data_IF_954070409324
#
_entry.id   IF_954070409324
#
_cell.length_a   1.000
_cell.length_b   1.000
_cell.length_c   1.000
_cell.angle_alpha   90.00
_cell.angle_beta   90.00
_cell.angle_gamma   90.00
#
_symmetry.space_group_name_H-M   'P 1'
#
loop_
_entity.id
_entity.type
_entity.pdbx_description
1 polymer ?
#
# COMPACT_ATOMS: atom_id res chain seq x y z
N UNK A 1 -22.49 -17.98 -17.43
CA UNK A 1 -21.76 -17.16 -16.76
C UNK A 1 -20.14 -17.22 -16.93
N UNK A 2 -20.00 -15.75 -17.60
CA UNK A 2 -18.55 -15.75 -17.67
C UNK A 2 -17.66 -15.37 -16.84
N UNK A 3 -15.96 -16.63 -15.95
CA UNK A 3 -15.63 -16.51 -15.45
C UNK A 3 -15.05 -14.97 -15.66
N UNK A 4 -15.11 -14.37 -14.72
CA UNK A 4 -14.15 -12.99 -14.42
C UNK A 4 -12.96 -14.03 -13.86
N UNK A 5 -12.13 -13.55 -15.16
CA UNK A 5 -10.83 -13.45 -14.45
C UNK A 5 -10.20 -12.26 -13.58
N UNK A 6 -9.81 -12.83 -12.61
CA UNK A 6 -9.64 -11.77 -11.66
C UNK A 6 -8.93 -10.83 -11.65
N UNK A 7 -8.71 -10.38 -12.29
CA UNK A 7 -7.66 -8.86 -12.54
C UNK A 7 -7.28 -8.78 -11.18
N UNK A 8 -5.59 -8.82 -11.28
CA UNK A 8 -5.13 -8.41 -9.81
C UNK A 8 -5.73 -7.15 -9.25
N UNK A 9 -6.34 -7.04 -7.86
CA UNK A 9 -6.29 -6.15 -6.91
C UNK A 9 -5.72 -4.77 -7.41
N UNK A 10 -6.06 -3.46 -7.29
CA UNK A 10 -5.53 -2.70 -7.78
C UNK A 10 -4.07 -2.27 -7.13
N UNK A 11 -4.43 -2.69 -5.54
CA UNK A 11 -3.32 -2.22 -5.01
C UNK A 11 -1.96 -3.08 -4.91
N UNK A 12 -2.30 -4.38 -5.76
CA UNK A 12 -0.53 -4.92 -6.17
C UNK A 12 0.10 -4.15 -7.21
N UNK A 13 -0.38 -2.97 -7.53
CA UNK A 13 0.17 -2.57 -8.80
C UNK A 13 0.94 -1.47 -8.06
N UNK A 14 2.30 -0.91 -8.59
CA UNK A 14 2.16 0.85 -8.64
C UNK A 14 1.47 1.87 -8.68
N UNK A 15 1.66 2.66 -7.29
CA UNK A 15 2.75 2.92 -6.84
C UNK A 15 2.42 1.88 -4.82
N UNK A 16 0.79 1.19 -4.75
CA UNK A 16 0.24 1.09 -3.79
C UNK A 16 1.17 -0.55 -3.42
N UNK A 17 1.84 -1.49 -4.19
CA UNK A 17 1.94 -2.64 -4.06
C UNK A 17 3.66 -2.73 -2.97
N UNK A 18 4.12 -1.42 -2.57
CA UNK A 18 5.04 -1.28 -1.58
C UNK A 18 4.20 -1.30 -0.11
N UNK A 19 3.06 -1.42 -0.18
CA UNK A 19 2.54 -1.23 0.99
C UNK A 19 2.12 -2.78 1.16
N UNK A 20 1.96 -3.46 0.63
CA UNK A 20 1.74 -5.23 0.74
C UNK A 20 2.88 -6.20 0.61
N UNK A 21 3.93 -5.65 0.26
CA UNK A 21 5.00 -6.83 0.11
C UNK A 21 6.16 -6.15 1.24
N UNK A 22 6.28 -7.07 2.45
CA UNK A 22 7.33 -6.85 3.22
C UNK A 22 8.64 -6.93 2.92
N UNK A 23 8.99 -7.58 1.90
CA UNK A 23 10.23 -8.15 1.20
C UNK A 23 11.04 -6.55 0.49
N UNK A 24 9.47 -5.91 0.06
CA UNK A 24 9.89 -4.01 -0.85
C UNK A 24 9.94 -3.30 0.43
N UNK A 25 9.88 -3.43 1.53
CA UNK A 25 9.71 -2.71 2.70
C UNK A 25 11.59 -2.55 3.26
N UNK A 26 11.83 -3.83 3.45
CA UNK A 26 13.15 -3.84 4.37
C UNK A 26 14.25 -3.66 3.01
N UNK A 27 13.61 -3.83 1.82
CA UNK A 27 15.23 -3.24 0.82
C UNK A 27 15.44 -2.22 0.49
N UNK A 28 14.14 -0.72 0.77
CA UNK A 28 14.30 0.33 0.20
C UNK A 28 14.60 0.77 1.58
N UNK A 29 15.46 2.29 0.90
CA UNK A 29 16.06 3.31 2.09
C UNK A 29 14.47 3.86 2.78
N UNK A 30 13.82 3.87 4.04
CA UNK A 30 12.30 3.74 4.43
C UNK A 30 12.74 5.66 4.37
N UNK A 31 13.59 6.88 4.31
CA UNK A 31 13.31 8.10 3.96
C UNK A 31 13.12 8.14 2.55
N UNK A 32 13.32 7.50 1.75
CA UNK A 32 12.90 7.65 0.49
C UNK A 32 11.52 7.39 0.11
N UNK A 33 10.92 6.91 0.53
CA UNK A 33 9.44 6.80 0.82
C UNK A 33 8.66 7.43 1.25
N UNK A 34 7.86 8.06 0.48
CA UNK A 34 6.29 9.30 0.30
C UNK A 34 5.05 8.46 1.16
N UNK A 35 5.40 7.77 2.37
CA UNK A 35 4.05 7.30 2.30
C UNK A 35 3.04 7.78 2.69
N UNK A 36 2.71 9.11 2.85
CA UNK A 36 1.32 9.93 3.11
C UNK A 36 1.18 10.23 1.75
N UNK A 37 1.62 10.17 0.37
CA UNK A 37 1.52 10.34 -1.01
C UNK A 37 1.00 9.11 -1.60
N UNK A 38 1.77 7.65 -1.19
CA UNK A 38 0.87 6.47 -1.52
C UNK A 38 -0.28 6.16 -0.66
N UNK A 39 -0.41 6.27 0.36
CA UNK A 39 -1.85 6.04 1.42
C UNK A 39 -2.93 6.86 0.96
N UNK A 40 -2.95 8.16 0.75
CA UNK A 40 -3.73 9.58 -0.30
C UNK A 40 -4.18 8.94 -1.52
N UNK A 41 -3.27 8.55 -2.23
CA UNK A 41 -3.16 8.15 -3.86
C UNK A 41 -4.15 6.61 -3.71
N UNK A 42 -4.04 5.80 -2.50
CA UNK A 42 -4.48 4.35 -2.34
C UNK A 42 -5.81 4.99 -1.69
N UNK A 43 -6.51 5.78 -1.48
CA UNK A 43 -7.98 6.03 -0.76
C UNK A 43 -8.57 6.64 -1.71
N UNK A 44 -7.52 7.00 -2.54
CA UNK A 44 -8.12 8.36 -3.84
C UNK A 44 -8.95 7.04 -5.07
N UNK A 45 -8.16 5.94 -5.10
CA UNK A 45 -8.66 4.89 -5.96
C UNK A 45 -9.45 4.30 -5.30
N UNK A 46 -9.75 3.69 -4.19
CA UNK A 46 -10.81 3.01 -3.49
C UNK A 46 -12.00 4.06 -3.68
N UNK A 47 -12.02 5.53 -3.71
CA UNK A 47 -13.24 6.38 -3.42
C UNK A 47 -13.56 6.21 -5.27
N UNK A 48 -12.54 6.15 -5.93
CA UNK A 48 -12.93 6.57 -7.65
C UNK A 48 -13.77 5.08 -8.02
N UNK A 49 -13.29 3.78 -7.09
CA UNK A 49 -14.12 2.34 -7.85
C UNK A 49 -14.98 2.60 -6.79
N UNK A 50 -15.60 3.23 -5.79
CA UNK A 50 -16.78 3.23 -5.00
C UNK A 50 -16.73 1.95 -3.73
N UNK A 51 -15.32 1.20 -3.89
CA UNK A 51 -15.22 0.09 -3.03
C UNK A 51 -14.12 0.25 -1.89
N UNK A 52 -14.64 -0.30 -0.96
CA UNK A 52 -13.82 0.45 0.21
C UNK A 52 -13.19 -1.12 0.55
N UNK A 53 -12.09 -1.70 0.16
CA UNK A 53 -11.70 -2.90 0.84
C UNK A 53 -10.67 -2.96 2.25
N UNK A 54 -11.76 -3.32 3.43
CA UNK A 54 -11.01 -2.84 4.45
C UNK A 54 -9.54 -3.80 5.11
N UNK A 55 -9.77 -4.66 4.70
CA UNK A 55 -8.72 -5.52 4.62
C UNK A 55 -7.36 -5.33 3.95
N UNK A 56 -7.22 -4.85 2.86
CA UNK A 56 -6.51 -4.08 2.03
C UNK A 56 -6.11 -2.47 2.90
N UNK A 57 -7.21 -1.98 3.62
CA UNK A 57 -6.87 -0.56 4.41
C UNK A 57 -6.24 -1.14 5.51
N UNK A 58 -6.32 -2.17 6.11
CA UNK A 58 -5.77 -2.43 7.26
C UNK A 58 -4.15 -3.08 6.95
N UNK A 59 -3.89 -3.68 5.70
CA UNK A 59 -2.61 -4.05 5.53
C UNK A 59 -1.83 -2.42 4.91
N UNK A 60 -2.52 -1.78 4.39
CA UNK A 60 -1.74 -0.37 4.63
C UNK A 60 -1.41 0.68 5.58
N UNK A 61 -2.56 0.47 7.02
CA UNK A 61 -1.99 1.17 7.89
C UNK A 61 -0.90 0.11 8.71
N UNK A 62 -0.76 -1.42 8.92
CA UNK A 62 0.29 -1.44 9.22
C UNK A 62 1.57 -1.29 8.85
N UNK A 63 1.97 -1.33 7.44
CA UNK A 63 3.13 -1.16 6.42
C UNK A 63 2.96 0.33 7.00
N UNK A 64 2.55 1.12 6.87
CA UNK A 64 2.41 2.50 7.36
C UNK A 64 3.28 2.95 8.69
N UNK A 65 2.98 2.07 9.73
CA UNK A 65 3.62 2.09 10.96
C UNK A 65 4.84 1.40 10.59
N UNK A 66 4.66 0.69 9.96
CA UNK A 66 6.29 -0.07 10.08
C UNK A 66 7.40 0.79 9.26
N UNK A 67 7.31 1.28 7.98
CA UNK A 67 7.66 2.31 7.77
C UNK A 67 7.98 3.31 8.65
N UNK A 68 6.88 4.41 9.21
CA UNK A 68 7.59 5.28 10.34
C UNK A 68 8.56 4.64 10.94
N UNK A 69 8.24 3.22 11.90
CA UNK A 69 9.13 2.95 12.47
C UNK A 69 10.62 2.74 12.71
N UNK A 70 10.51 2.17 11.15
CA UNK A 70 12.46 1.68 10.18
C UNK A 70 12.73 3.11 10.04
N UNK A 71 11.87 4.41 9.80
CA UNK A 71 12.33 6.30 9.92
C UNK A 71 13.23 6.18 11.32
N UNK A 72 12.44 6.08 12.21
CA UNK A 72 12.72 6.58 13.79
C UNK A 72 14.28 5.52 14.26
N UNK A 73 14.06 4.44 13.84
CA UNK A 73 15.77 3.07 13.87
C UNK A 73 16.63 4.36 13.17
N UNK A 74 16.66 5.17 12.06
CA UNK A 74 17.75 5.87 11.37
C UNK A 74 17.86 7.14 11.94
N UNK A 75 17.51 7.37 13.04
CA UNK A 75 17.54 8.43 13.58
C UNK A 75 18.23 8.57 14.64
#
# INVERSE_FOLDING_TARGET
MRREESERPFYLHPPWNILFDPRMLERINPWKINIAFILLSFLEEMERRAIVDFRASGIALDSSATVYLLKSKLL
#
